data_IF_972826359132
#
_entry.id   IF_972826359132
#
_cell.length_a   1.000
_cell.length_b   1.000
_cell.length_c   1.000
_cell.angle_alpha   90.00
_cell.angle_beta   90.00
_cell.angle_gamma   90.00
#
_symmetry.space_group_name_H-M   'P 1'
#
loop_
_entity.id
_entity.type
_entity.pdbx_description
1 polymer ?
#
# COMPACT_ATOMS: atom_id res chain seq x y z
N UNK A 1 11.54 -7.67 -14.72
CA UNK A 1 11.87 -6.86 -13.28
C UNK A 1 10.47 -7.31 -12.49
N UNK A 2 11.48 -8.04 -10.91
CA UNK A 2 10.10 -8.09 -10.31
C UNK A 2 9.88 -6.59 -9.27
N UNK A 3 8.10 -6.54 -9.32
CA UNK A 3 7.77 -5.57 -8.35
C UNK A 3 6.97 -6.06 -7.16
N UNK A 4 7.23 -5.27 -6.24
CA UNK A 4 5.56 -6.04 -5.22
C UNK A 4 5.13 -5.25 -5.06
N UNK A 5 3.66 -5.07 -4.65
CA UNK A 5 2.80 -4.43 -4.37
C UNK A 5 2.57 -4.18 -2.63
N UNK A 6 2.43 -3.07 -2.70
CA UNK A 6 2.35 -2.38 -1.44
C UNK A 6 1.05 -1.98 -1.29
N UNK A 7 0.45 -2.86 -0.30
CA UNK A 7 -1.10 -2.83 0.50
C UNK A 7 -0.94 -1.51 1.64
N UNK A 8 -2.16 -1.12 1.69
CA UNK A 8 -1.67 -0.08 3.36
C UNK A 8 -3.92 -0.84 3.87
N UNK A 9 -3.28 -1.26 4.92
CA UNK A 9 -5.10 -1.53 5.37
C UNK A 9 -5.30 -0.20 6.60
N UNK A 10 -6.85 -0.03 6.65
CA UNK A 10 -7.22 1.32 7.47
C UNK A 10 -7.16 0.94 8.29
N UNK A 11 -6.39 0.87 9.57
CA UNK A 11 -6.73 0.43 11.03
C UNK A 11 -8.03 1.17 11.75
N UNK A 12 -8.40 0.34 12.69
CA UNK A 12 -9.67 1.04 13.34
C UNK A 12 -10.85 0.96 12.77
N UNK A 13 -11.14 0.22 11.65
CA UNK A 13 -12.35 -0.33 10.89
C UNK A 13 -13.23 -1.57 11.62
N UNK A 14 -14.49 -1.36 11.87
CA UNK A 14 -15.00 -2.61 12.76
C UNK A 14 -14.81 -4.00 12.19
N UNK A 15 -14.91 -5.15 12.55
CA UNK A 15 -14.72 -6.25 12.24
C UNK A 15 -15.28 -6.88 10.74
N UNK A 16 -16.81 -5.83 10.79
CA UNK A 16 -17.79 -6.54 10.07
C UNK A 16 -17.49 -6.08 8.65
N UNK A 17 -16.49 -4.48 8.30
CA UNK A 17 -16.03 -3.98 7.72
C UNK A 17 -15.50 -4.66 6.92
N UNK A 18 -13.97 -4.99 7.82
CA UNK A 18 -12.83 -5.53 7.23
C UNK A 18 -12.89 -7.10 6.46
N UNK A 19 -14.12 -7.60 6.97
CA UNK A 19 -14.28 -8.72 6.22
C UNK A 19 -15.74 -8.84 4.94
N UNK A 20 -15.88 -7.79 4.49
CA UNK A 20 -16.71 -7.28 3.06
C UNK A 20 -15.25 -6.77 1.98
N UNK A 21 -15.36 -7.72 0.82
CA UNK A 21 -13.86 -7.29 0.10
C UNK A 21 -14.76 -5.94 -0.98
N UNK A 22 -15.74 -5.92 -1.24
CA UNK A 22 -16.19 -4.81 -1.44
C UNK A 22 -16.39 -3.09 -0.52
N UNK A 23 -16.06 -3.80 0.66
CA UNK A 23 -15.81 -2.33 1.54
C UNK A 23 -14.08 -2.20 1.47
N UNK A 24 -13.59 -1.24 0.65
CA UNK A 24 -12.14 -1.04 0.53
C UNK A 24 -11.50 -0.51 1.71
N UNK A 25 -11.18 -1.59 2.73
CA UNK A 25 -10.53 -1.59 4.01
C UNK A 25 -9.29 -1.70 3.31
N UNK A 26 -8.13 -1.70 2.67
CA UNK A 26 -7.39 -1.94 2.27
C UNK A 26 -6.86 -0.64 0.27
N UNK A 27 -6.12 -0.20 0.87
CA UNK A 27 -5.42 0.44 -0.56
C UNK A 27 -4.59 -0.10 -1.28
N UNK A 28 -4.61 -0.04 -2.67
CA UNK A 28 -2.81 -0.13 -3.04
C UNK A 28 -2.01 1.18 -3.13
N UNK A 29 -1.51 1.65 -2.34
CA UNK A 29 -0.62 2.62 -2.11
C UNK A 29 0.43 2.71 -3.61
N UNK A 30 1.46 1.58 -3.40
CA UNK A 30 2.48 1.74 -4.81
C UNK A 30 3.07 -0.14 -4.60
N UNK A 31 4.06 0.15 -6.22
CA UNK A 31 4.97 -0.42 -5.94
C UNK A 31 6.43 -0.14 -5.93
N UNK A 32 6.99 -1.51 -5.14
CA UNK A 32 8.56 -1.14 -4.73
C UNK A 32 9.38 -1.95 -5.61
N UNK A 33 10.59 -1.46 -5.67
CA UNK A 33 11.66 -2.11 -6.80
C UNK A 33 12.07 -2.94 -6.02
N UNK A 34 12.08 -4.00 -6.33
CA UNK A 34 13.06 -5.36 -5.86
C UNK A 34 14.07 -5.92 -6.76
N UNK A 35 15.25 -5.01 -7.01
CA UNK A 35 15.96 -5.29 -8.03
C UNK A 35 16.98 -6.30 -6.83
N UNK A 36 17.40 -7.32 -7.59
CA UNK A 36 18.31 -8.80 -7.16
C UNK A 36 19.53 -8.11 -6.92
N UNK A 37 19.82 -7.66 -6.00
CA UNK A 37 20.95 -7.48 -5.30
C UNK A 37 22.01 -8.43 -5.34
N UNK A 38 22.29 -9.24 -6.49
CA UNK A 38 23.07 -10.36 -6.93
C UNK A 38 24.77 -10.20 -6.66
N UNK A 39 24.74 -8.80 -6.81
CA UNK A 39 26.53 -8.82 -7.38
C UNK A 39 26.86 -8.41 -5.82
N UNK A 40 26.24 -8.17 -4.57
CA UNK A 40 26.56 -7.94 -2.93
C UNK A 40 26.76 -9.65 -2.75
N UNK A 41 28.44 -9.65 -2.41
CA UNK A 41 28.27 -11.25 -1.91
C UNK A 41 28.14 -11.41 -0.18
N UNK A 42 27.29 -10.31 0.21
CA UNK A 42 26.93 -10.69 1.99
C UNK A 42 25.87 -10.25 2.17
N UNK A 43 25.01 -11.42 2.40
CA UNK A 43 23.31 -11.32 2.52
C UNK A 43 23.02 -10.42 3.60
N UNK A 44 23.86 -10.17 4.36
CA UNK A 44 23.16 -9.30 5.69
C UNK A 44 23.50 -7.57 5.43
N UNK A 45 24.53 -7.39 4.00
CA UNK A 45 24.67 -6.15 4.00
C UNK A 45 23.18 -6.11 2.50
N UNK A 46 23.17 -7.00 1.89
CA UNK A 46 21.92 -6.65 1.09
C UNK A 46 20.74 -6.63 1.47
N UNK A 47 20.48 -7.20 2.63
CA UNK A 47 19.37 -6.81 3.83
C UNK A 47 19.06 -5.56 4.31
N UNK A 48 20.19 -5.34 4.54
CA UNK A 48 20.03 -3.98 4.76
C UNK A 48 19.84 -2.66 4.12
N UNK A 49 20.70 -2.92 2.98
CA UNK A 49 20.47 -2.13 1.50
C UNK A 49 18.65 -2.34 1.13
N UNK A 50 17.88 -2.94 1.26
CA UNK A 50 17.46 -3.61 0.18
C UNK A 50 15.84 -2.89 1.55
N UNK A 51 16.02 -3.01 2.84
CA UNK A 51 15.50 -2.46 4.17
C UNK A 51 15.37 -0.73 3.44
N UNK A 52 16.66 -0.24 3.52
CA UNK A 52 17.18 1.50 3.44
C UNK A 52 16.80 1.51 1.80
N UNK A 53 16.16 1.29 0.48
CA UNK A 53 15.83 1.30 -0.11
C UNK A 53 13.88 0.94 0.11
N UNK A 54 13.60 0.32 0.70
CA UNK A 54 12.08 -0.13 0.99
C UNK A 54 11.57 1.11 1.86
N UNK A 55 12.57 1.90 2.87
CA UNK A 55 12.34 2.30 3.82
C UNK A 55 12.39 3.87 2.98
N UNK A 56 12.97 4.25 1.97
CA UNK A 56 13.50 5.32 1.35
C UNK A 56 12.15 5.72 0.65
N UNK A 57 11.92 4.60 -0.25
CA UNK A 57 10.43 4.63 -0.99
C UNK A 57 9.21 5.24 -0.11
N UNK A 58 9.34 3.85 1.15
CA UNK A 58 7.82 4.32 1.80
C UNK A 58 7.47 5.57 2.47
N UNK A 59 8.86 6.47 2.41
CA UNK A 59 8.93 7.55 3.09
C UNK A 59 8.80 8.86 2.05
N UNK A 60 9.25 8.30 0.90
CA UNK A 60 8.70 9.33 -0.43
C UNK A 60 7.41 9.29 -0.88
N UNK A 61 6.46 8.11 -0.97
CA UNK A 61 5.28 7.61 -1.32
C UNK A 61 4.74 8.85 -0.16
N UNK A 62 5.03 8.19 1.03
CA UNK A 62 3.80 8.51 2.54
C UNK A 62 4.03 10.60 2.30
N UNK A 63 5.01 11.04 2.47
CA UNK A 63 5.70 12.53 2.05
C UNK A 63 4.24 13.35 0.88
N UNK A 64 4.47 12.58 -0.05
CA UNK A 64 2.97 12.99 -0.85
C UNK A 64 1.85 12.88 -0.62
N UNK A 65 1.30 11.77 0.33
CA UNK A 65 0.22 11.88 0.83
C UNK A 65 0.06 13.22 2.06
N UNK A 66 0.95 13.66 2.91
CA UNK A 66 1.10 14.43 3.79
C UNK A 66 1.11 15.82 3.17
N UNK A 67 1.59 16.10 1.77
CA UNK A 67 0.94 17.26 1.31
C UNK A 67 0.00 17.01 0.55
N UNK A 68 -0.91 16.24 0.21
CA UNK A 68 -2.13 16.41 -0.28
C UNK A 68 -3.08 16.34 0.56
N UNK A 69 -3.68 17.51 1.20
CA UNK A 69 -4.70 17.64 1.62
C UNK A 69 -5.82 17.69 0.82
N UNK A 70 -5.82 17.10 -0.22
CA UNK A 70 -7.21 16.79 -0.77
C UNK A 70 -6.80 15.54 -2.04
N UNK A 71 -7.57 14.24 -1.81
CA UNK A 71 -7.00 13.28 -2.56
C UNK A 71 -9.01 13.23 -2.59
N UNK A 72 -9.39 13.11 -3.45
CA UNK A 72 -10.92 13.12 -3.84
C UNK A 72 -10.61 11.44 -4.04
N UNK A 73 -10.74 10.69 -3.73
CA UNK A 73 -11.34 9.15 -3.54
C UNK A 73 -12.56 9.70 -4.64
N UNK A 74 -12.42 9.18 -5.33
CA UNK A 74 -13.99 9.10 -6.36
C UNK A 74 -14.76 8.26 -5.48
N UNK A 75 -16.09 9.15 -4.57
CA UNK A 75 -16.98 8.90 -4.03
C UNK A 75 -17.54 7.61 -4.83
N UNK A 76 -17.73 6.35 -4.17
CA UNK A 76 -18.32 5.25 -4.66
C UNK A 76 -20.01 5.45 -4.04
N UNK A 77 -20.21 6.44 -4.94
CA UNK A 77 -22.11 6.41 -5.29
C UNK A 77 -22.34 4.85 -5.65
N UNK A 78 -22.81 4.31 -4.07
CA UNK A 78 -23.77 3.48 -4.83
C UNK A 78 -24.57 3.66 -5.24
N UNK A 79 -24.80 3.80 -6.24
CA UNK A 79 -26.07 4.08 -7.03
C UNK A 79 -26.92 3.26 -7.17
N UNK A 80 -28.06 2.81 -6.19
CA UNK A 80 -28.99 2.74 -6.32
C UNK A 80 -28.83 0.98 -5.51
N UNK A 81 -30.14 1.18 -4.87
CA UNK A 81 -31.07 -0.15 -4.49
C UNK A 81 -30.80 -1.88 -4.40
N UNK A 82 -30.96 -2.17 -2.89
CA UNK A 82 -31.11 -3.51 -2.79
C UNK A 82 -30.23 -4.39 -2.81
N UNK A 83 -30.43 -5.33 -1.69
CA UNK A 83 -29.66 -6.09 -1.48
C UNK A 83 -28.12 -6.22 -0.13
N UNK A 84 -28.89 -5.84 0.73
CA UNK A 84 -28.25 -7.14 2.23
C UNK A 84 -29.39 -7.00 2.93
N UNK A 85 -29.97 -8.81 2.56
CA UNK A 85 -30.77 -9.80 2.58
C UNK A 85 -29.57 -10.50 3.53
#
# INVERSE_FOLDING_TARGET
>A
KQIYPVYMTIGNIPKDVSQKPSCSSQILLAFLPTDKLEHLPNASACRHILLNIMHKCLKDILAQLKNAKEVVIPHCQALSSNICS
#
